data_IF_308246967978
#
_entry.id   IF_308246967978
#
_cell.length_a   1.000
_cell.length_b   1.000
_cell.length_c   1.000
_cell.angle_alpha   90.00
_cell.angle_beta   90.00
_cell.angle_gamma   90.00
#
_symmetry.space_group_name_H-M   'P 1'
#
loop_
_entity.id
_entity.type
_entity.pdbx_description
1 polymer ?
#
# COMPACT_ATOMS: atom_id res chain seq x y z
N UNK A 1 -33.87 0.64 -40.79
CA UNK A 1 -33.22 -0.62 -40.24
C UNK A 1 -32.18 -0.04 -39.50
N UNK A 2 -32.80 0.20 -38.06
CA UNK A 2 -31.68 0.80 -36.81
C UNK A 2 -30.31 0.30 -36.84
N UNK A 3 -29.20 1.39 -37.09
CA UNK A 3 -28.27 1.11 -36.68
C UNK A 3 -27.97 1.09 -34.75
N UNK A 4 -27.81 -0.01 -34.47
CA UNK A 4 -27.64 -0.82 -32.99
C UNK A 4 -26.97 0.10 -32.59
N UNK A 5 -27.29 0.83 -30.86
CA UNK A 5 -25.88 1.60 -30.59
C UNK A 5 -25.34 0.42 -29.63
N UNK A 6 -24.00 0.37 -30.41
CA UNK A 6 -23.13 -0.24 -29.56
C UNK A 6 -22.92 1.21 -28.23
N UNK A 7 -23.48 0.12 -26.87
CA UNK A 7 -23.08 1.33 -25.84
C UNK A 7 -21.55 1.18 -25.89
N UNK A 8 -21.00 1.93 -25.77
CA UNK A 8 -19.88 2.27 -25.46
C UNK A 8 -19.43 2.31 -23.74
N UNK A 9 -18.97 1.08 -23.62
CA UNK A 9 -18.86 0.47 -22.45
C UNK A 9 -17.82 1.51 -21.52
N UNK A 10 -18.22 2.45 -20.29
CA UNK A 10 -17.31 3.34 -19.08
C UNK A 10 -15.94 2.46 -19.63
N UNK A 11 -15.05 3.17 -19.46
CA UNK A 11 -13.89 2.69 -19.16
C UNK A 11 -13.83 2.62 -17.88
N UNK A 12 -13.40 1.27 -17.80
CA UNK A 12 -13.00 0.98 -16.09
C UNK A 12 -12.01 1.89 -15.10
N UNK A 13 -11.19 1.98 -15.77
CA UNK A 13 -10.23 3.56 -15.88
C UNK A 13 -9.84 4.06 -16.33
N UNK A 14 -9.78 5.08 -15.70
CA UNK A 14 -9.61 6.84 -16.41
C UNK A 14 -8.32 6.63 -16.81
N UNK A 15 -7.67 7.94 -18.08
CA UNK A 15 -6.08 7.54 -18.56
C UNK A 15 -5.64 8.01 -17.13
N UNK A 16 -5.99 9.40 -16.28
CA UNK A 16 -5.14 9.19 -14.88
C UNK A 16 -4.78 8.47 -14.15
N UNK A 17 -5.98 7.55 -13.88
CA UNK A 17 -5.77 6.21 -13.60
C UNK A 17 -4.54 4.89 -13.90
N UNK A 18 -4.86 5.17 -15.10
CA UNK A 18 -4.03 4.19 -15.70
C UNK A 18 -2.50 5.05 -15.92
N UNK A 19 -2.28 6.26 -16.25
CA UNK A 19 -0.77 6.58 -15.76
C UNK A 19 -0.17 6.36 -14.26
N UNK A 20 -1.43 6.63 -13.10
CA UNK A 20 -0.97 6.19 -11.96
C UNK A 20 -0.37 5.07 -11.83
N UNK A 21 -0.87 3.97 -12.59
CA UNK A 21 -0.88 2.23 -12.54
C UNK A 21 0.60 2.30 -13.13
N UNK A 22 0.77 2.99 -14.09
CA UNK A 22 2.12 2.62 -14.97
C UNK A 22 3.74 2.91 -13.99
N UNK A 23 3.37 4.61 -13.42
CA UNK A 23 4.44 5.38 -12.66
C UNK A 23 4.26 4.89 -11.50
N UNK A 24 3.53 4.36 -10.47
CA UNK A 24 3.52 3.53 -9.18
C UNK A 24 3.99 2.20 -9.63
N UNK A 25 3.56 1.42 -10.44
CA UNK A 25 3.88 0.03 -10.70
C UNK A 25 5.04 -0.16 -11.65
N UNK A 26 5.47 0.60 -12.09
CA UNK A 26 6.78 0.40 -12.48
C UNK A 26 8.06 0.69 -11.86
N UNK A 27 7.49 1.49 -10.86
CA UNK A 27 8.56 1.94 -9.67
C UNK A 27 8.39 1.04 -8.63
N UNK A 28 6.95 0.08 -8.47
CA UNK A 28 7.01 -1.10 -7.47
C UNK A 28 8.00 -2.42 -7.90
N UNK A 29 7.61 -2.36 -9.22
CA UNK A 29 8.26 -3.32 -9.94
C UNK A 29 9.73 -3.55 -9.82
N UNK A 30 10.53 -1.75 -10.33
CA UNK A 30 12.07 -1.84 -10.16
C UNK A 30 12.11 -1.56 -8.92
N UNK A 31 12.18 -1.08 -8.24
CA UNK A 31 12.26 -1.73 -6.94
C UNK A 31 12.65 -2.89 -6.32
N UNK A 32 11.53 -3.78 -6.40
CA UNK A 32 11.74 -5.34 -6.26
C UNK A 32 12.36 -5.95 -6.84
N UNK A 33 12.83 -6.06 -8.27
CA UNK A 33 13.14 -6.20 -9.39
C UNK A 33 14.66 -6.21 -9.04
N UNK A 34 15.36 -4.75 -8.44
CA UNK A 34 16.42 -4.17 -7.92
C UNK A 34 17.53 -4.51 -7.23
N UNK A 35 15.97 -4.94 -5.96
CA UNK A 35 16.24 -5.68 -4.46
C UNK A 35 16.79 -4.48 -3.98
N UNK A 36 16.45 -3.43 -4.48
CA UNK A 36 16.63 -1.86 -3.21
C UNK A 36 15.48 -2.21 -2.17
N UNK A 37 16.19 -2.77 -1.23
CA UNK A 37 15.58 -3.11 0.32
C UNK A 37 17.05 -3.22 1.23
N UNK A 38 16.10 -2.34 2.16
CA UNK A 38 17.19 -2.73 3.46
C UNK A 38 16.60 -3.82 4.06
N UNK A 39 17.86 -4.78 4.48
CA UNK A 39 17.78 -5.99 5.02
C UNK A 39 18.00 -5.25 6.32
N UNK A 40 17.09 -6.41 7.22
CA UNK A 40 16.89 -5.46 8.84
C UNK A 40 17.09 -7.38 9.38
N UNK A 41 16.60 -8.12 9.42
CA UNK A 41 16.34 -9.56 9.84
C UNK A 41 15.65 -10.12 9.05
N UNK A 42 16.63 -11.26 8.43
CA UNK A 42 15.86 -12.35 7.32
C UNK A 42 14.65 -13.27 8.17
N UNK A 43 13.82 -13.42 7.66
CA UNK A 43 13.29 -12.74 6.10
C UNK A 43 12.75 -11.41 6.00
N UNK A 44 12.56 -10.73 7.35
CA UNK A 44 12.19 -9.20 6.99
C UNK A 44 13.07 -7.84 6.34
N UNK A 45 12.38 -7.68 5.79
CA UNK A 45 12.76 -6.41 5.05
C UNK A 45 12.13 -5.09 4.86
N UNK A 46 12.50 -3.83 4.89
CA UNK A 46 11.90 -2.54 4.64
C UNK A 46 12.40 -2.10 2.76
N UNK A 47 11.17 -2.56 1.90
CA UNK A 47 11.36 -2.37 0.57
C UNK A 47 10.36 -1.08 0.97
N UNK A 48 10.85 -0.06 0.34
CA UNK A 48 9.94 1.05 -0.72
C UNK A 48 8.97 0.65 -2.12
N UNK A 49 9.01 -0.18 -2.48
CA UNK A 49 9.02 -0.64 -3.51
C UNK A 49 7.70 -1.12 -2.83
N UNK A 50 7.59 -2.06 -1.64
CA UNK A 50 5.86 -2.05 -0.94
C UNK A 50 5.08 -1.08 -0.48
N UNK A 51 5.58 0.01 -0.83
CA UNK A 51 4.85 1.20 0.11
C UNK A 51 4.06 1.86 -1.22
N UNK A 52 4.19 1.59 -3.09
CA UNK A 52 3.88 2.10 -3.73
C UNK A 52 2.63 1.81 -3.94
N UNK A 53 2.06 0.60 -3.80
CA UNK A 53 0.66 -0.10 -3.73
C UNK A 53 -0.41 0.68 -2.70
N UNK A 54 0.39 1.02 -1.82
CA UNK A 54 -0.84 1.95 -0.90
C UNK A 54 -0.42 3.61 -1.21
N UNK A 55 0.18 4.34 -1.93
CA UNK A 55 0.46 5.56 -2.36
C UNK A 55 -0.14 5.85 -3.26
N UNK A 56 -0.21 4.63 -4.34
CA UNK A 56 -1.26 4.22 -5.71
C UNK A 56 -2.80 4.26 -5.19
N UNK A 57 -3.24 3.63 -4.34
CA UNK A 57 -4.38 3.10 -3.47
C UNK A 57 -4.89 4.98 -2.96
N UNK A 58 -4.38 5.49 -2.25
CA UNK A 58 -4.66 6.67 -1.72
C UNK A 58 -4.40 7.79 -3.07
N UNK A 59 -3.68 7.89 -4.19
CA UNK A 59 -3.78 8.64 -5.14
C UNK A 59 -5.16 8.65 -6.15
N UNK A 60 -4.87 6.92 -6.26
CA UNK A 60 -6.09 6.32 -7.56
C UNK A 60 -7.05 5.76 -7.35
N UNK A 61 -7.48 5.18 -6.13
CA UNK A 61 -8.27 4.48 -5.51
C UNK A 61 -7.82 3.17 -5.45
N UNK A 62 -9.17 2.20 -4.82
CA UNK A 62 -8.61 0.63 -4.54
C UNK A 62 -8.03 -0.22 -5.73
N UNK A 63 -8.38 0.05 -7.04
CA UNK A 63 -8.30 -0.61 -7.95
C UNK A 63 -6.73 -0.49 -8.50
N UNK A 64 -6.31 0.62 -8.22
CA UNK A 64 -5.38 1.24 -8.79
C UNK A 64 -4.24 0.77 -7.67
N UNK A 65 -4.41 0.96 -6.30
CA UNK A 65 -3.99 0.12 -5.72
C UNK A 65 -3.62 -1.43 -5.66
N UNK A 66 -4.59 -1.99 -6.05
CA UNK A 66 -4.83 -3.60 -6.20
C UNK A 66 -3.12 -3.95 -7.02
N UNK A 67 -3.61 -3.21 -8.81
CA UNK A 67 -3.02 -3.62 -9.94
C UNK A 67 -1.35 -3.16 -9.36
N UNK A 68 -1.33 -2.04 -8.91
CA UNK A 68 -0.02 -1.63 -8.41
C UNK A 68 0.77 -2.92 -7.54
N UNK A 69 -0.24 -3.29 -6.78
CA UNK A 69 0.29 -4.43 -5.37
C UNK A 69 0.39 -5.68 -6.46
N UNK A 70 -0.56 -5.97 -7.36
CA UNK A 70 0.15 -7.05 -7.77
C UNK A 70 1.53 -7.16 -8.76
N UNK A 71 2.01 -5.66 -9.74
CA UNK A 71 3.14 -5.44 -10.23
C UNK A 71 3.87 -5.59 -9.35
N UNK A 72 3.99 -5.49 -7.95
CA UNK A 72 5.26 -4.92 -7.00
C UNK A 72 5.27 -6.54 -6.19
N UNK A 73 4.10 -7.71 -6.66
CA UNK A 73 4.14 -8.57 -6.21
C UNK A 73 4.74 -10.06 -7.05
N UNK A 74 4.83 -9.97 -8.38
CA UNK A 74 5.76 -10.56 -9.29
C UNK A 74 6.91 -10.57 -9.22
N UNK A 75 7.61 -10.12 -9.22
CA UNK A 75 9.18 -10.12 -8.89
C UNK A 75 9.61 -10.55 -7.77
N UNK A 76 8.95 -10.89 -6.75
CA UNK A 76 9.19 -11.01 -5.49
C UNK A 76 10.08 -11.82 -5.60
N UNK A 77 10.94 -12.33 -4.03
CA UNK A 77 11.17 -13.74 -3.31
C UNK A 77 9.89 -14.04 -3.44
N UNK A 78 8.87 -13.75 -2.71
CA UNK A 78 7.99 -14.46 -2.07
C UNK A 78 6.88 -14.43 -2.94
N UNK A 79 6.53 -14.59 -4.33
CA UNK A 79 5.22 -14.38 -4.30
C UNK A 79 4.30 -14.89 -4.31
N UNK A 80 4.01 -15.59 -3.35
CA UNK A 80 2.72 -16.31 -3.13
C UNK A 80 2.46 -16.17 -1.78
N UNK A 81 3.03 -14.88 -1.31
CA UNK A 81 2.43 -13.50 -0.18
C UNK A 81 2.27 -12.33 -1.23
N UNK A 82 3.07 -12.14 -1.50
CA UNK A 82 3.09 -10.48 -2.24
C UNK A 82 2.06 -10.17 -2.95
N UNK A 83 1.58 -11.54 -4.34
CA UNK A 83 0.23 -11.44 -5.15
C UNK A 83 -0.94 -10.86 -4.57
N UNK A 84 -0.89 -11.35 -3.25
CA UNK A 84 -2.42 -10.51 -2.57
C UNK A 84 -2.33 -9.74 -1.22
N UNK A 85 -1.07 -10.06 -0.82
CA UNK A 85 -0.82 -9.33 0.19
C UNK A 85 -0.60 -7.49 -0.19
N UNK A 86 0.02 -7.66 -1.43
CA UNK A 86 0.10 -6.05 -1.85
C UNK A 86 -0.57 -5.64 -2.58
N UNK A 87 -1.63 -6.12 -3.09
CA UNK A 87 -3.06 -5.85 -3.66
C UNK A 87 -3.86 -5.08 -2.24
N UNK A 88 -4.62 -6.23 -1.47
CA UNK A 88 -4.91 -6.07 -0.11
C UNK A 88 -4.63 -4.37 0.28
N UNK A 89 -3.78 -4.66 1.04
CA UNK A 89 -2.81 -3.59 1.27
C UNK A 89 -2.91 -2.03 1.02
N UNK A 90 -2.93 -2.20 -0.84
CA UNK A 90 -2.92 -0.98 -1.84
C UNK A 90 -4.89 -0.76 -1.12
N UNK A 91 -5.46 -1.69 -1.65
CA UNK A 91 -7.03 -1.18 -1.59
C UNK A 91 -7.29 -0.54 -0.02
N UNK A 92 -7.26 -1.27 1.37
CA UNK A 92 -7.31 -0.48 2.32
C UNK A 92 -6.57 0.82 2.65
N UNK A 93 -5.68 0.91 1.97
CA UNK A 93 -5.45 2.49 2.25
C UNK A 93 -6.21 3.70 1.47
N UNK A 94 -6.94 2.79 0.29
CA UNK A 94 -7.70 4.25 -0.62
C UNK A 94 -8.62 4.01 0.35
N UNK A 95 -9.41 3.12 1.16
CA UNK A 95 -10.21 3.35 1.55
C UNK A 95 -10.16 4.04 3.40
N UNK A 96 -8.63 3.76 3.84
CA UNK A 96 -8.93 4.56 5.16
C UNK A 96 -8.20 6.25 4.79
N UNK A 97 -7.75 6.27 3.38
CA UNK A 97 -7.14 7.72 3.06
C UNK A 97 -8.80 8.07 2.72
N UNK A 98 -9.74 8.34 1.97
CA UNK A 98 -10.85 8.60 1.72
C UNK A 98 -11.72 8.52 2.63
N UNK A 99 -11.98 7.59 3.61
CA UNK A 99 -12.88 7.79 4.91
C UNK A 99 -12.41 8.17 6.23
N UNK A 100 -11.32 7.87 6.27
CA UNK A 100 -10.71 8.27 7.71
C UNK A 100 -9.94 9.53 7.80
N UNK A 101 -9.06 9.91 7.06
CA UNK A 101 -7.50 10.96 6.91
C UNK A 101 -8.10 12.00 6.38
N UNK A 102 -8.78 11.72 5.26
CA UNK A 102 -9.14 13.11 4.19
C UNK A 102 -10.53 13.61 4.87
N UNK A 103 -11.00 12.94 5.61
CA UNK A 103 -12.54 13.51 6.57
C UNK A 103 -11.79 14.26 7.57
N UNK A 104 -10.91 14.35 8.03
CA UNK A 104 -10.34 15.20 9.06
C UNK A 104 -9.91 16.74 9.00
N UNK A 105 -10.57 17.62 9.43
CA UNK A 105 -10.98 19.14 9.25
C UNK A 105 -9.24 20.01 9.42
N UNK A 106 -8.72 19.15 10.74
CA UNK A 106 -7.66 19.42 11.94
C UNK A 106 -6.39 19.53 10.76
N UNK A 107 -5.85 20.40 9.98
CA UNK A 107 -4.21 19.10 9.50
C UNK A 107 -3.59 19.11 10.82
N UNK A 108 -3.55 19.28 12.12
CA UNK A 108 -2.26 19.10 13.06
C UNK A 108 -2.65 17.35 13.69
N UNK A 109 -4.42 17.22 13.90
CA UNK A 109 -5.24 15.63 14.28
C UNK A 109 -4.89 15.01 12.51
N UNK A 110 -5.11 15.89 11.18
CA UNK A 110 -4.69 14.65 10.44
C UNK A 110 -3.45 14.19 10.84
N UNK A 111 -2.36 15.03 10.50
CA UNK A 111 -1.27 13.95 11.05
C UNK A 111 -1.38 12.90 11.88
N UNK A 112 -1.53 13.59 12.86
CA UNK A 112 -1.64 12.44 13.81
C UNK A 112 -2.62 10.61 13.46
N UNK A 113 -3.39 11.14 13.18
CA UNK A 113 -4.45 10.08 12.56
C UNK A 113 -3.86 9.20 11.90
N UNK A 114 -3.10 10.10 10.45
CA UNK A 114 -2.35 9.01 9.79
C UNK A 114 -1.34 8.43 10.23
N UNK A 115 -0.51 8.76 11.22
CA UNK A 115 0.58 8.16 11.82
C UNK A 115 -0.12 7.31 12.64
N UNK A 116 -0.95 7.06 13.72
CA UNK A 116 -1.59 6.49 14.24
C UNK A 116 -2.71 5.04 12.90
N UNK A 117 -3.25 5.65 12.06
CA UNK A 117 -3.63 4.24 10.92
C UNK A 117 -2.62 3.84 10.56
N UNK A 118 -1.14 4.44 10.09
CA UNK A 118 -0.05 3.42 9.77
C UNK A 118 0.37 2.25 10.45
N UNK A 119 0.47 2.40 11.95
CA UNK A 119 0.31 1.97 13.01
C UNK A 119 -0.54 0.64 12.86
N UNK A 120 -1.61 0.81 12.82
CA UNK A 120 -2.90 0.13 13.18
C UNK A 120 -2.74 -1.03 11.42
N UNK A 121 -2.48 -0.40 10.44
CA UNK A 121 -1.91 -1.46 8.94
C UNK A 121 -1.11 -2.32 9.36
N UNK A 122 0.23 -1.94 10.16
CA UNK A 122 1.23 -2.52 10.46
C UNK A 122 0.42 -3.95 11.13
N UNK A 123 -0.12 -3.39 12.47
CA UNK A 123 -0.41 -4.31 13.08
C UNK A 123 -1.76 -5.54 12.87
N UNK A 124 -2.89 -4.61 12.32
CA UNK A 124 -3.64 -5.87 12.03
C UNK A 124 -3.54 -6.71 10.80
N UNK A 125 -2.89 -5.97 9.61
CA UNK A 125 -2.63 -6.20 8.32
C UNK A 125 -1.54 -6.46 7.84
N UNK A 126 -0.87 -6.08 8.27
CA UNK A 126 0.42 -6.48 7.34
C UNK A 126 1.54 -7.44 7.80
N UNK A 127 1.64 -7.30 9.70
CA UNK A 127 2.49 -8.20 10.14
C UNK A 127 1.77 -9.44 10.17
N UNK A 128 -0.09 -9.48 10.66
CA UNK A 128 -0.20 -10.56 10.59
C UNK A 128 -0.23 -11.68 9.31
N UNK A 129 -0.72 -10.83 8.06
CA UNK A 129 -0.86 -11.63 6.78
C UNK A 129 0.64 -11.86 6.61
N UNK A 130 1.84 -11.07 6.80
CA UNK A 130 3.10 -11.70 6.27
C UNK A 130 3.70 -12.89 7.13
N UNK A 131 3.41 -12.90 8.49
CA UNK A 131 3.84 -13.80 9.56
C UNK A 131 2.79 -14.99 9.53
N UNK A 132 1.85 -15.25 8.95
CA UNK A 132 0.53 -16.41 8.86
C UNK A 132 1.50 -16.31 7.13
N UNK A 133 1.77 -16.20 6.58
CA UNK A 133 1.83 -16.24 5.01
C UNK A 133 3.13 -17.05 5.20
N UNK A 134 4.16 -16.64 5.77
CA UNK A 134 5.62 -17.24 6.35
C UNK A 134 5.68 -18.46 7.18
N UNK A 135 4.60 -18.69 8.27
CA UNK A 135 4.44 -19.51 9.15
C UNK A 135 3.54 -20.85 7.93
N UNK A 136 2.58 -20.33 7.79
CA UNK A 136 1.19 -21.91 7.03
C UNK A 136 1.65 -22.18 5.73
N UNK A 137 2.21 -21.07 4.34
CA UNK A 137 2.53 -21.04 3.37
C UNK A 137 4.02 -22.03 3.48
N UNK A 138 4.90 -21.34 4.02
CA UNK A 138 6.60 -21.20 4.02
C UNK A 138 6.90 -22.05 4.62
N UNK A 139 6.16 -21.74 5.91
CA UNK A 139 6.83 -23.24 7.27
C UNK A 139 8.05 -23.13 7.81
N UNK A 140 8.35 -22.07 7.78
CA UNK A 140 9.83 -20.84 7.88
C UNK A 140 9.96 -20.65 9.47
N UNK A 141 8.74 -20.30 10.22
CA UNK A 141 8.64 -20.01 11.83
C UNK A 141 7.72 -20.29 12.35
N UNK A 142 6.80 -20.89 13.01
CA UNK A 142 5.61 -20.59 14.18
C UNK A 142 5.08 -19.04 13.88
N UNK A 143 3.85 -19.31 13.92
CA UNK A 143 2.47 -17.95 13.70
C UNK A 143 3.50 -17.16 15.24
N UNK A 144 2.90 -18.24 16.33
CA UNK A 144 2.95 -17.35 17.38
C UNK A 144 4.26 -18.41 18.20
N UNK A 145 5.08 -17.95 18.80
CA UNK A 145 5.08 -16.41 19.40
C UNK A 145 5.82 -15.32 18.52
N UNK A 146 5.76 -15.90 16.82
CA UNK A 146 6.63 -14.61 16.50
C UNK A 146 5.79 -13.26 15.91
N UNK A 147 4.60 -13.48 15.95
CA UNK A 147 3.85 -12.49 15.54
C UNK A 147 4.08 -11.08 16.97
N UNK A 148 3.61 -11.59 18.32
CA UNK A 148 4.22 -11.08 19.34
C UNK A 148 5.45 -10.05 19.21
N UNK A 149 6.35 -11.14 18.89
CA UNK A 149 7.74 -10.76 19.17
C UNK A 149 8.06 -9.84 18.16
N UNK A 150 7.67 -9.61 16.83
CA UNK A 150 8.14 -8.45 15.55
C UNK A 150 7.28 -7.49 15.58
N UNK A 151 6.08 -7.77 16.44
CA UNK A 151 5.47 -6.35 17.38
C UNK A 151 5.97 -5.72 18.22
N UNK A 152 6.99 -5.94 19.21
CA UNK A 152 7.73 -5.67 19.92
C UNK A 152 8.86 -4.41 20.02
N UNK A 153 9.38 -4.72 18.08
CA UNK A 153 10.33 -4.06 17.38
C UNK A 153 10.03 -3.83 15.95
N UNK A 154 10.02 -4.87 15.25
CA UNK A 154 9.70 -4.51 13.50
C UNK A 154 8.57 -3.71 13.38
N UNK A 155 7.22 -4.77 13.36
CA UNK A 155 6.20 -4.28 12.85
C UNK A 155 5.79 -3.14 13.89
N UNK A 156 5.69 -3.50 15.41
CA UNK A 156 5.11 -2.27 16.43
C UNK A 156 5.76 -0.51 16.16
N UNK A 157 7.47 -0.38 15.39
CA UNK A 157 8.50 0.55 15.64
C UNK A 157 8.67 0.83 14.68
N UNK A 158 9.75 0.18 14.22
CA UNK A 158 10.54 0.58 12.83
C UNK A 158 9.97 0.40 11.75
N UNK A 159 9.41 -0.06 11.03
CA UNK A 159 8.52 -0.37 9.86
C UNK A 159 7.09 0.64 9.77
N UNK A 160 6.66 0.52 10.62
CA UNK A 160 5.54 1.70 11.20
C UNK A 160 6.22 3.45 10.51
N UNK A 161 7.12 3.93 11.45
CA UNK A 161 7.89 4.91 11.36
C UNK A 161 8.41 5.05 9.75
N UNK A 162 9.28 4.07 9.18
CA UNK A 162 9.85 4.36 7.64
C UNK A 162 8.62 4.90 6.97
N UNK A 163 7.55 3.97 7.03
CA UNK A 163 6.55 3.84 6.39
C UNK A 163 5.58 5.14 6.93
N UNK A 164 5.18 5.38 7.75
CA UNK A 164 4.72 6.90 8.02
C UNK A 164 5.91 8.09 7.58
N UNK A 165 7.07 8.27 7.83
CA UNK A 165 7.95 9.09 7.32
C UNK A 165 8.38 8.76 5.91
N UNK A 166 7.95 8.12 5.02
CA UNK A 166 7.95 8.05 3.15
C UNK A 166 6.43 8.26 2.66
N UNK A 167 5.71 8.05 3.34
CA UNK A 167 3.90 8.53 3.01
C UNK A 167 3.83 10.21 3.33
N UNK A 168 4.38 10.63 4.43
CA UNK A 168 4.29 11.96 4.66
C UNK A 168 5.04 12.65 3.92
N UNK A 169 6.50 12.17 3.53
CA UNK A 169 7.26 12.97 2.59
C UNK A 169 6.35 13.34 1.50
N UNK A 170 5.67 12.09 0.63
CA UNK A 170 5.14 12.38 -0.65
C UNK A 170 3.71 12.92 -0.67
N UNK A 171 3.36 12.95 0.74
CA UNK A 171 1.75 14.08 0.47
C UNK A 171 2.02 15.23 0.72
N UNK A 172 3.21 15.63 1.59
CA UNK A 172 3.69 17.13 1.79
C UNK A 172 4.18 17.35 -0.04
N UNK A 173 4.85 16.78 -0.17
CA UNK A 173 5.45 17.14 -1.74
C UNK A 173 4.47 17.40 -2.56
N UNK A 174 3.60 16.51 -2.73
CA UNK A 174 2.44 15.96 -3.71
C UNK A 174 1.26 16.34 -3.06
N UNK A 175 0.67 17.43 -2.44
CA UNK A 175 -0.79 17.33 -1.79
C UNK A 175 -1.82 17.43 -2.72
N UNK A 176 -1.99 17.89 -3.78
CA UNK A 176 -2.86 18.09 -5.06
C UNK A 176 -3.57 16.42 -5.38
N UNK A 177 -2.00 15.65 -5.29
CA UNK A 177 -2.08 14.30 -5.98
C UNK A 177 -2.74 13.41 -5.05
N UNK A 178 -2.25 13.74 -3.60
CA UNK A 178 -3.08 12.52 -2.78
C UNK A 178 -4.70 13.60 -2.33
N UNK A 179 -5.26 14.82 -2.43
CA UNK A 179 -6.30 15.02 -2.06
C UNK A 179 -6.13 15.77 -0.77
N UNK A 180 -4.66 16.39 -0.29
CA UNK A 180 -4.87 16.81 1.02
C UNK A 180 -4.88 17.88 1.10
N UNK A 181 -4.94 18.97 -0.16
CA UNK A 181 -5.52 20.35 0.27
C UNK A 181 -6.69 20.21 -0.01
N UNK A 182 -7.71 19.74 -0.73
CA UNK A 182 -8.95 19.84 -1.02
C UNK A 182 -9.92 18.71 0.62
N UNK A 183 -9.39 17.83 1.04
CA UNK A 183 -9.96 16.84 2.05
C UNK A 183 -10.71 15.83 1.19
N UNK A 184 -10.24 16.02 -0.43
CA UNK A 184 -11.66 15.15 -1.05
C UNK A 184 -10.52 14.14 -1.86
N UNK A 185 -10.72 12.56 -1.72
CA UNK A 185 -10.08 12.13 -2.57
C UNK A 185 -10.12 12.14 -4.07
N UNK A 186 -9.08 12.10 -4.52
CA UNK A 186 -9.05 12.34 -6.12
C UNK A 186 -9.65 11.45 -7.15
N UNK A 187 -10.44 10.52 -6.64
CA UNK A 187 -10.97 9.52 -7.07
C UNK A 187 -12.33 8.92 -6.02
#
# INVERSE_FOLDING_TARGET
MEKGSESKKKPLLTSRQMGLIAAFGGAAFAFRALGIAIPLVPPLVMDPGALMPCLAGMAGGPLVGAIVGIARGIPSGLPAVDLWAQPIKGIYWAYVWKYIILRVKDTKKRWLFFAFMTWFLQFFVEAPMFIAANAFIYKIYPFYPTWPFTLGWYSGIVYPLFQFAVFAAMVKAFPGLFGWDTGKAPW
#
